data_IF_336120292784
#
_entry.id   IF_336120292784
#
_cell.length_a   1.000
_cell.length_b   1.000
_cell.length_c   1.000
_cell.angle_alpha   90.00
_cell.angle_beta   90.00
_cell.angle_gamma   90.00
#
_symmetry.space_group_name_H-M   'P 1'
#
loop_
_entity.id
_entity.type
_entity.pdbx_description
1 polymer ?
#
# COMPACT_ATOMS: atom_id res chain seq x y z
N UNK A 1 -26.97 -3.88 30.97
CA UNK A 1 -26.63 -4.67 29.69
C UNK A 1 -25.46 -4.72 28.88
N UNK A 2 -24.89 -5.70 28.36
CA UNK A 2 -23.16 -5.72 27.85
C UNK A 2 -23.67 -5.00 26.86
N UNK A 3 -22.81 -3.97 26.47
CA UNK A 3 -22.70 -3.16 25.15
C UNK A 3 -21.44 -2.70 24.59
N UNK A 4 -21.53 -2.34 22.95
CA UNK A 4 -20.25 -2.35 22.70
C UNK A 4 -19.84 -1.03 23.41
N UNK A 5 -18.37 -1.67 23.66
CA UNK A 5 -17.46 -0.04 24.10
C UNK A 5 -16.63 0.39 23.13
N UNK A 6 -16.16 1.44 22.58
CA UNK A 6 -15.22 1.88 21.70
C UNK A 6 -14.03 2.25 22.85
N UNK A 7 -12.46 2.10 22.88
CA UNK A 7 -11.39 2.54 23.66
C UNK A 7 -10.30 3.00 22.60
N UNK A 8 -9.84 4.21 22.68
CA UNK A 8 -9.14 5.08 22.00
C UNK A 8 -7.70 5.35 22.97
N UNK A 9 -6.64 4.63 22.34
CA UNK A 9 -5.65 4.53 22.94
C UNK A 9 -4.17 5.23 22.04
N UNK A 10 -3.56 5.51 22.34
CA UNK A 10 -2.01 6.33 21.36
C UNK A 10 -1.41 5.00 21.00
N UNK A 11 -1.42 3.91 21.79
CA UNK A 11 -0.74 2.69 21.09
C UNK A 11 -1.38 1.87 20.81
N UNK A 12 -1.31 0.29 19.85
CA UNK A 12 -2.12 -0.95 20.11
C UNK A 12 -1.93 -1.20 21.38
N UNK A 13 -3.53 -1.64 21.71
CA UNK A 13 -3.45 -2.72 22.73
C UNK A 13 -2.45 -4.49 22.38
N UNK A 14 -2.54 -5.07 23.49
CA UNK A 14 -2.01 -5.84 22.92
C UNK A 14 -2.79 -7.45 21.94
N UNK A 15 -3.97 -7.10 22.22
CA UNK A 15 -4.37 -8.38 21.68
C UNK A 15 -5.07 -7.72 20.29
N UNK A 16 -4.69 -6.31 19.52
CA UNK A 16 -4.55 -5.93 18.40
C UNK A 16 -3.72 -6.77 17.11
N UNK A 17 -2.33 -7.49 17.74
CA UNK A 17 -1.67 -7.88 16.88
C UNK A 17 -2.20 -8.99 16.57
N UNK A 18 -3.01 -10.56 17.39
CA UNK A 18 -3.48 -11.23 17.04
C UNK A 18 -4.20 -11.41 16.18
N UNK A 19 -5.36 -10.16 16.36
CA UNK A 19 -6.71 -10.12 15.59
C UNK A 19 -6.12 -9.70 14.26
N UNK A 20 -5.13 -8.64 14.01
CA UNK A 20 -4.58 -8.04 13.01
C UNK A 20 -4.43 -9.39 11.93
N UNK A 21 -3.75 -10.49 12.85
CA UNK A 21 -3.29 -11.53 12.45
C UNK A 21 -3.92 -12.43 11.57
N UNK A 22 -5.38 -12.23 12.47
CA UNK A 22 -6.53 -13.63 12.12
C UNK A 22 -7.36 -13.03 10.42
N UNK A 23 -7.63 -11.75 10.83
CA UNK A 23 -8.56 -11.26 10.29
C UNK A 23 -8.41 -10.00 9.05
N UNK A 24 -7.46 -9.48 9.52
CA UNK A 24 -6.52 -8.34 8.66
C UNK A 24 -5.99 -8.43 7.73
N UNK A 25 -5.94 -6.97 6.82
CA UNK A 25 -4.65 -7.01 5.73
C UNK A 25 -3.19 -6.88 7.01
N UNK A 26 -1.89 -6.76 5.68
CA UNK A 26 -0.62 -6.30 5.98
C UNK A 26 -0.46 -4.63 7.06
N UNK A 27 -2.05 -3.92 6.06
CA UNK A 27 -1.95 -2.56 6.65
C UNK A 27 -2.79 -2.72 8.18
N UNK A 28 -3.32 -3.48 8.74
CA UNK A 28 -3.96 -3.11 10.08
C UNK A 28 -2.73 -4.22 10.76
N UNK A 29 -1.34 -4.32 10.55
CA UNK A 29 -0.62 -4.64 11.89
C UNK A 29 0.23 -3.72 12.31
N UNK A 30 0.38 -3.64 13.61
CA UNK A 30 0.70 -2.34 14.06
C UNK A 30 2.07 -2.16 13.96
N UNK A 31 2.69 -3.12 13.25
CA UNK A 31 4.01 -2.90 12.67
C UNK A 31 4.36 -1.64 11.92
N UNK A 32 3.26 -1.80 10.88
CA UNK A 32 3.19 -1.23 10.09
C UNK A 32 2.75 0.35 10.49
N UNK A 33 1.66 0.25 11.47
CA UNK A 33 1.11 1.72 11.68
C UNK A 33 2.69 2.35 12.86
N UNK A 34 3.82 1.53 13.20
CA UNK A 34 4.89 1.99 13.93
C UNK A 34 5.57 2.84 12.65
N UNK A 35 6.17 2.01 11.50
CA UNK A 35 7.05 2.51 10.91
C UNK A 35 6.47 3.51 10.68
N UNK A 36 4.78 3.76 10.13
CA UNK A 36 4.69 5.43 9.29
C UNK A 36 5.07 6.15 10.73
N UNK A 37 4.28 6.24 11.81
CA UNK A 37 4.96 6.69 12.62
C UNK A 37 6.10 7.15 13.40
N UNK A 38 7.71 6.42 12.84
CA UNK A 38 8.54 6.60 12.97
C UNK A 38 9.31 6.99 11.70
N UNK A 39 8.91 6.87 10.59
CA UNK A 39 9.55 7.20 9.29
C UNK A 39 9.02 9.08 8.83
N UNK A 40 7.29 8.49 9.10
CA UNK A 40 6.94 9.73 8.52
C UNK A 40 6.44 10.94 9.64
N UNK A 41 6.81 10.62 11.13
CA UNK A 41 6.55 11.65 12.38
C UNK A 41 5.10 12.01 12.39
N UNK A 42 4.02 10.88 11.99
CA UNK A 42 2.59 10.69 11.74
C UNK A 42 2.22 10.50 13.47
N UNK A 43 1.34 11.13 13.69
CA UNK A 43 0.58 11.17 14.47
C UNK A 43 -1.06 9.87 15.11
N UNK A 44 -0.49 9.32 15.53
CA UNK A 44 -1.29 7.71 15.09
C UNK A 44 -2.34 7.76 16.62
N UNK A 45 -3.80 7.44 16.20
CA UNK A 45 -4.43 6.94 17.13
C UNK A 45 -5.02 5.89 17.01
N UNK A 46 -5.77 4.70 17.67
CA UNK A 46 -5.59 3.33 17.55
C UNK A 46 -7.33 3.29 18.52
N UNK A 47 -8.37 2.80 17.80
CA UNK A 47 -9.64 2.68 18.72
C UNK A 47 -9.88 0.77 18.23
N UNK A 48 -10.43 0.37 19.14
CA UNK A 48 -10.43 -1.14 19.84
C UNK A 48 -12.27 -0.56 19.93
N UNK A 49 -12.65 -1.37 19.47
CA UNK A 49 -14.69 -1.58 19.95
C UNK A 49 -14.68 -3.13 20.85
N UNK A 50 -15.29 -3.04 21.46
CA UNK A 50 -14.87 -3.99 22.76
C UNK A 50 -16.37 -4.59 22.97
N UNK A 51 -16.65 -6.41 23.11
CA UNK A 51 -17.96 -6.25 23.63
C UNK A 51 -17.33 -7.47 24.68
N UNK A 52 -18.02 -7.27 25.84
CA UNK A 52 -17.51 -7.97 27.43
C UNK A 52 -16.26 -8.25 27.65
N UNK A 53 -15.15 -6.88 26.91
CA UNK A 53 -13.98 -6.71 27.03
C UNK A 53 -13.12 -7.59 25.63
N UNK A 54 -13.82 -8.46 25.21
CA UNK A 54 -13.65 -8.76 23.45
C UNK A 54 -13.10 -8.11 23.00
N UNK A 55 -12.36 -7.87 21.79
CA UNK A 55 -11.82 -6.87 20.53
C UNK A 55 -12.75 -7.86 19.71
N UNK A 56 -13.65 -7.01 19.09
CA UNK A 56 -14.87 -7.37 18.15
C UNK A 56 -14.63 -6.09 16.77
N UNK A 57 -13.64 -5.47 17.03
CA UNK A 57 -13.70 -4.75 15.82
C UNK A 57 -12.11 -3.47 16.13
N UNK A 58 -11.36 -2.92 15.40
CA UNK A 58 -10.38 -2.25 15.08
C UNK A 58 -10.29 -0.98 14.48
N UNK A 59 -9.67 -0.15 14.60
CA UNK A 59 -9.42 1.26 13.94
C UNK A 59 -8.27 2.13 13.64
N UNK A 60 -7.17 1.87 13.05
CA UNK A 60 -5.88 3.09 12.84
C UNK A 60 -6.15 4.01 12.19
N UNK A 61 -6.54 5.17 12.76
CA UNK A 61 -5.61 6.63 11.94
C UNK A 61 -5.06 7.55 11.99
N UNK A 62 -4.40 8.08 11.65
CA UNK A 62 -3.39 8.92 11.63
C UNK A 62 -3.83 10.62 11.10
N UNK A 63 -3.40 11.39 11.77
CA UNK A 63 -3.26 12.94 11.23
C UNK A 63 -2.35 13.14 10.65
N UNK A 64 -2.99 14.00 9.14
CA UNK A 64 -2.00 13.88 8.32
C UNK A 64 -2.16 15.23 7.80
N UNK A 65 -0.75 15.98 8.13
CA UNK A 65 -0.68 17.51 8.08
C UNK A 65 -0.63 17.63 6.76
N UNK A 66 -1.35 18.72 6.21
CA UNK A 66 -1.68 19.39 5.60
C UNK A 66 -0.06 20.13 4.36
N UNK A 67 -0.02 20.01 3.01
CA UNK A 67 1.19 20.91 2.83
C UNK A 67 0.26 22.47 2.01
N UNK A 68 -0.83 21.78 1.92
CA UNK A 68 -1.98 22.81 1.85
C UNK A 68 -3.47 22.73 2.05
N UNK A 69 -4.43 23.56 2.58
CA UNK A 69 -5.65 23.38 3.03
C UNK A 69 -5.66 22.81 4.76
N UNK A 70 -6.58 22.23 5.18
CA UNK A 70 -6.76 21.55 6.41
C UNK A 70 -6.49 20.19 6.80
N UNK A 71 -6.38 20.22 7.66
CA UNK A 71 -5.49 18.69 8.61
C UNK A 71 -6.97 17.78 7.99
N UNK A 72 -5.97 16.23 8.08
CA UNK A 72 -7.37 15.82 7.91
C UNK A 72 -6.63 14.35 8.80
N UNK A 73 -7.82 13.48 9.45
CA UNK A 73 -7.30 12.08 10.05
C UNK A 73 -7.75 10.94 8.60
N UNK A 74 -6.64 10.30 8.21
CA UNK A 74 -7.06 9.17 7.62
C UNK A 74 -6.44 7.70 8.02
N UNK A 75 -7.57 6.59 7.40
CA UNK A 75 -6.80 5.45 7.83
C UNK A 75 -5.67 4.91 7.41
N UNK A 76 -4.79 5.26 8.02
CA UNK A 76 -3.72 5.02 7.63
C UNK A 76 -2.88 5.46 6.46
N UNK A 77 -2.48 6.54 6.13
CA UNK A 77 -1.61 6.92 4.76
C UNK A 77 -1.13 5.77 4.30
N UNK A 78 -0.96 6.31 2.80
CA UNK A 78 0.55 4.71 1.91
C UNK A 78 -0.64 3.94 1.97
N UNK A 79 -1.75 3.27 3.03
CA UNK A 79 -2.32 2.03 2.84
C UNK A 79 -3.81 2.53 1.79
N UNK A 80 -4.37 1.60 1.02
CA UNK A 80 -5.10 1.36 0.06
C UNK A 80 -6.52 0.67 0.77
N UNK A 81 -6.34 0.09 1.81
CA UNK A 81 -7.20 -0.52 2.43
C UNK A 81 -7.03 -1.06 4.16
N UNK A 82 -7.00 0.24 4.93
CA UNK A 82 -6.72 0.30 6.25
C UNK A 82 -7.69 0.66 7.02
N UNK A 83 -9.44 0.39 6.69
CA UNK A 83 -10.34 1.19 7.00
C UNK A 83 -10.86 0.24 8.39
N UNK A 84 -12.14 0.42 9.11
CA UNK A 84 -12.42 -0.14 10.00
C UNK A 84 -12.28 -1.81 9.64
N UNK A 85 -11.97 -2.71 10.17
CA UNK A 85 -11.65 -3.98 10.82
C UNK A 85 -12.37 -4.80 11.68
N UNK A 86 -13.47 -5.19 11.36
CA UNK A 86 -14.78 -5.48 12.14
C UNK A 86 -15.32 -6.98 11.98
N UNK A 87 -16.09 -7.51 13.37
CA UNK A 87 -16.86 -8.76 12.71
C UNK A 87 -18.44 -8.49 12.06
N UNK A 88 -18.71 -7.37 12.10
CA UNK A 88 -20.09 -6.51 11.59
C UNK A 88 -20.46 -5.04 11.71
N UNK A 89 -21.13 -4.70 10.84
CA UNK A 89 -21.74 -3.26 10.30
C UNK A 89 -21.55 -2.38 11.36
N UNK A 90 -22.23 -2.59 12.74
CA UNK A 90 -22.73 -2.40 13.50
C UNK A 90 -21.14 -1.65 14.03
N UNK A 91 -20.62 -2.68 14.60
CA UNK A 91 -19.27 -2.63 15.01
C UNK A 91 -18.41 -1.66 14.38
N UNK A 92 -18.25 -1.73 12.78
CA UNK A 92 -17.93 -1.04 11.87
C UNK A 92 -18.28 0.84 12.20
N UNK A 93 -19.44 0.72 11.98
CA UNK A 93 -19.79 2.05 12.27
C UNK A 93 -19.72 2.80 12.98
N UNK A 94 -19.66 1.81 14.29
CA UNK A 94 -19.37 2.63 15.55
C UNK A 94 -18.11 3.00 15.81
N UNK A 95 -17.13 2.37 15.43
CA UNK A 95 -15.43 2.57 15.27
C UNK A 95 -15.42 3.53 14.30
N UNK A 96 -16.09 4.15 13.47
CA UNK A 96 -16.15 4.98 12.05
C UNK A 96 -16.67 6.45 13.14
N UNK A 97 -18.07 6.13 13.89
CA UNK A 97 -18.48 6.94 14.86
C UNK A 97 -17.69 7.73 15.57
N UNK A 98 -16.15 6.62 16.42
CA UNK A 98 -16.21 7.25 17.40
C UNK A 98 -14.80 8.35 16.87
N UNK A 99 -14.24 7.78 15.33
CA UNK A 99 -13.43 8.70 14.83
C UNK A 99 -14.18 9.81 14.49
N UNK A 100 -15.59 10.27 14.00
CA UNK A 100 -15.85 11.12 13.42
C UNK A 100 -16.16 12.41 14.29
N UNK A 101 -16.37 11.96 15.80
CA UNK A 101 -16.66 12.50 17.03
C UNK A 101 -15.02 13.29 17.27
N UNK A 102 -14.12 12.28 17.53
CA UNK A 102 -12.57 12.44 17.30
C UNK A 102 -12.23 14.02 16.61
N UNK A 103 -12.61 13.79 15.27
CA UNK A 103 -12.46 14.77 14.34
C UNK A 103 -12.82 15.82 14.50
N UNK A 104 -14.64 16.21 15.12
CA UNK A 104 -15.20 17.48 15.43
C UNK A 104 -14.40 17.87 16.90
N UNK A 105 -13.72 17.12 18.09
CA UNK A 105 -13.25 17.83 19.00
C UNK A 105 -11.72 18.68 18.61
N UNK A 106 -10.93 18.07 17.49
CA UNK A 106 -10.13 18.34 17.14
C UNK A 106 -10.21 19.60 16.20
N UNK A 107 -11.28 20.05 15.84
CA UNK A 107 -11.33 20.70 14.80
C UNK A 107 -11.02 20.25 13.15
N UNK A 108 -11.11 19.17 13.07
CA UNK A 108 -10.47 18.46 11.70
C UNK A 108 -11.99 18.39 10.84
N UNK A 109 -11.73 18.95 9.80
CA UNK A 109 -12.94 19.04 8.70
C UNK A 109 -13.00 18.00 7.78
N UNK A 110 -11.75 16.96 7.72
CA UNK A 110 -11.67 15.97 6.59
C UNK A 110 -11.08 14.60 7.15
N UNK A 111 -12.15 13.72 6.93
CA UNK A 111 -11.92 12.15 7.53
C UNK A 111 -12.11 11.62 6.16
N UNK A 112 -11.10 10.26 6.02
CA UNK A 112 -11.00 9.70 5.03
C UNK A 112 -11.09 8.17 5.65
N UNK A 113 -11.86 7.59 5.39
CA UNK A 113 -11.88 6.01 5.39
C UNK A 113 -11.62 5.43 4.17
N UNK A 114 -10.30 3.78 4.39
CA UNK A 114 -10.67 3.02 3.05
C UNK A 114 -10.57 1.89 3.59
N UNK A 115 -11.42 1.30 2.77
CA UNK A 115 -11.85 -0.30 3.48
C UNK A 115 -11.47 -0.91 1.93
N UNK A 116 -12.08 -2.33 1.93
CA UNK A 116 -12.12 -3.17 0.71
C UNK A 116 -13.45 -3.36 0.18
N UNK A 117 -14.29 -2.55 0.30
CA UNK A 117 -16.18 -3.02 0.61
C UNK A 117 -16.90 -3.52 1.19
N UNK A 118 -16.32 -4.00 2.15
CA UNK A 118 -16.96 -5.06 2.90
C UNK A 118 -18.12 -4.44 3.89
N UNK A 119 -18.24 -2.98 4.49
CA UNK A 119 -19.02 -2.66 5.34
C UNK A 119 -20.23 -1.73 4.41
N UNK A 120 -21.15 -1.50 4.87
CA UNK A 120 -21.80 -0.24 4.23
C UNK A 120 -21.53 1.28 4.27
N UNK A 121 -22.01 2.27 3.90
CA UNK A 121 -21.01 3.48 4.28
C UNK A 121 -21.42 4.12 5.59
N UNK A 122 -20.68 4.24 6.63
CA UNK A 122 -20.81 4.50 7.47
C UNK A 122 -21.97 5.87 7.85
N UNK A 123 -23.05 6.50 8.78
CA UNK A 123 -23.85 7.36 8.66
C UNK A 123 -23.30 8.72 8.61
N UNK A 124 -23.46 9.82 7.72
CA UNK A 124 -23.11 10.61 7.66
C UNK A 124 -21.60 10.86 6.38
N UNK A 125 -20.88 9.94 6.29
CA UNK A 125 -20.60 9.49 5.03
C UNK A 125 -20.47 9.57 4.21
N UNK A 126 -19.67 10.06 3.10
CA UNK A 126 -20.09 9.99 1.56
C UNK A 126 -19.15 8.99 0.80
N UNK A 127 -19.73 7.42 0.67
CA UNK A 127 -18.83 6.56 -0.15
C UNK A 127 -18.36 6.87 -1.69
N UNK A 128 -17.43 6.88 -2.23
CA UNK A 128 -16.89 6.82 -3.68
C UNK A 128 -16.04 5.36 -3.55
N UNK A 129 -16.28 4.80 -4.85
CA UNK A 129 -15.99 3.56 -5.35
C UNK A 129 -14.76 3.77 -6.35
N UNK A 130 -14.03 4.67 -6.40
CA UNK A 130 -13.43 5.17 -7.59
C UNK A 130 -12.38 3.78 -7.95
N UNK A 131 -11.51 3.12 -6.83
CA UNK A 131 -10.72 2.45 -6.90
C UNK A 131 -11.01 1.19 -6.76
N UNK A 132 -10.21 0.33 -7.80
CA UNK A 132 -10.04 -1.51 -7.08
C UNK A 132 -8.72 -2.14 -7.23
N UNK A 133 -8.36 -2.77 -6.41
CA UNK A 133 -7.27 -3.29 -6.06
C UNK A 133 -7.18 -4.74 -6.51
N UNK A 134 -6.24 -5.40 -7.22
CA UNK A 134 -6.25 -6.51 -8.18
C UNK A 134 -5.44 -8.05 -7.43
N UNK A 135 -6.66 -8.68 -6.80
CA UNK A 135 -5.76 -10.04 -6.38
C UNK A 135 -5.83 -11.37 -7.07
N UNK A 136 -4.77 -11.52 -7.21
CA UNK A 136 -4.43 -12.94 -7.65
C UNK A 136 -4.29 -14.24 -6.63
N UNK A 137 -5.47 -15.09 -7.32
CA UNK A 137 -5.39 -16.02 -6.33
C UNK A 137 -4.25 -17.36 -6.53
N UNK A 138 -3.48 -17.59 -5.58
CA UNK A 138 -2.60 -18.91 -5.66
C UNK A 138 -3.09 -20.30 -5.57
N UNK A 139 -4.19 -20.14 -5.33
CA UNK A 139 -5.19 -21.76 -5.30
C UNK A 139 -4.20 -22.47 -6.30
N UNK A 140 -4.08 -23.99 -5.60
CA UNK A 140 -3.77 -24.84 -6.62
C UNK A 140 -2.15 -24.82 -7.09
N UNK A 141 -1.37 -24.14 -6.46
CA UNK A 141 -0.05 -23.93 -6.60
C UNK A 141 0.23 -23.27 -7.87
N UNK A 142 1.78 -23.39 -8.03
CA UNK A 142 2.35 -22.86 -9.24
C UNK A 142 1.86 -22.88 -9.92
N UNK A 143 1.58 -24.42 -10.49
CA UNK A 143 1.19 -24.92 -11.99
C UNK A 143 -0.13 -24.01 -12.61
N UNK A 144 -1.20 -23.68 -11.41
CA UNK A 144 -2.99 -23.17 -11.73
C UNK A 144 -1.99 -21.93 -11.31
N UNK A 145 -1.33 -21.37 -10.97
CA UNK A 145 -0.68 -19.51 -10.91
C UNK A 145 -0.61 -19.52 -12.44
N UNK A 146 -0.04 -20.00 -12.49
CA UNK A 146 1.51 -20.30 -14.29
C UNK A 146 0.23 -20.08 -15.42
N UNK A 147 -1.06 -20.88 -15.12
CA UNK A 147 -2.10 -21.17 -16.22
C UNK A 147 -2.64 -19.95 -16.07
N UNK A 148 -2.88 -19.13 -15.32
CA UNK A 148 -3.57 -18.12 -15.05
C UNK A 148 -2.90 -16.66 -15.64
N UNK A 149 -1.88 -16.59 -15.95
CA UNK A 149 -0.94 -15.43 -16.65
C UNK A 149 -1.45 -15.84 -17.75
N UNK A 150 -1.48 -14.37 -18.13
CA UNK A 150 -1.60 -14.26 -19.91
C UNK A 150 -0.54 -14.96 -20.66
N UNK A 151 -1.04 -15.61 -21.58
CA UNK A 151 0.41 -16.00 -22.31
C UNK A 151 1.21 -15.49 -22.91
N UNK A 152 0.50 -14.93 -24.27
CA UNK A 152 1.58 -13.61 -25.06
C UNK A 152 2.30 -12.73 -24.50
N UNK A 153 1.77 -12.12 -23.34
CA UNK A 153 2.63 -11.32 -22.98
C UNK A 153 3.40 -11.27 -21.56
N UNK A 154 2.27 -11.89 -20.13
CA UNK A 154 2.84 -12.17 -19.44
C UNK A 154 4.03 -13.13 -19.03
N UNK A 155 3.57 -14.34 -19.57
CA UNK A 155 4.46 -15.93 -19.09
C UNK A 155 5.40 -15.52 -20.76
N UNK A 156 5.25 -14.59 -21.56
CA UNK A 156 6.37 -14.44 -22.65
C UNK A 156 7.29 -13.39 -22.60
N UNK A 157 7.24 -12.48 -21.26
CA UNK A 157 8.41 -11.20 -20.71
C UNK A 157 8.74 -12.59 -19.55
N UNK A 158 7.74 -13.00 -18.59
CA UNK A 158 9.17 -13.91 -17.82
C UNK A 158 9.92 -14.89 -18.63
N UNK A 159 9.33 -15.75 -19.47
CA UNK A 159 10.46 -16.47 -20.54
C UNK A 159 11.30 -15.42 -20.81
N UNK A 160 11.24 -14.83 -21.46
CA UNK A 160 12.33 -13.57 -21.98
C UNK A 160 13.16 -13.38 -20.94
N UNK A 161 12.90 -12.86 -19.69
CA UNK A 161 13.83 -13.06 -18.75
C UNK A 161 14.68 -13.39 -18.00
N UNK A 162 13.89 -15.03 -18.38
CA UNK A 162 14.82 -15.77 -17.54
C UNK A 162 15.86 -16.03 -18.84
N UNK A 163 15.52 -16.04 -20.02
CA UNK A 163 16.13 -17.01 -20.86
C UNK A 163 17.38 -15.40 -21.21
N UNK A 164 17.61 -14.00 -21.11
CA UNK A 164 18.32 -13.30 -20.90
C UNK A 164 19.18 -13.68 -19.43
N UNK A 165 19.03 -14.28 -19.06
CA UNK A 165 19.91 -15.16 -18.04
C UNK A 165 19.68 -13.75 -16.91
N UNK A 166 18.74 -13.57 -16.26
CA UNK A 166 18.72 -12.34 -14.73
C UNK A 166 18.58 -13.16 -13.96
N UNK A 167 19.34 -13.27 -13.24
CA UNK A 167 19.75 -13.52 -11.45
C UNK A 167 18.65 -12.77 -10.45
N UNK A 168 17.63 -13.51 -10.34
CA UNK A 168 16.97 -13.25 -8.70
C UNK A 168 16.97 -13.84 -7.76
N UNK A 169 17.41 -12.99 -5.71
CA UNK A 169 17.66 -12.90 -5.29
C UNK A 169 16.13 -12.31 -4.67
N UNK A 170 16.43 -12.88 -3.20
CA UNK A 170 15.91 -12.21 -2.13
C UNK A 170 16.77 -11.22 -1.58
N UNK A 171 16.56 -10.11 -0.52
CA UNK A 171 17.67 -9.22 -0.65
C UNK A 171 17.47 -9.53 1.12
N UNK A 172 18.60 -9.39 1.88
CA UNK A 172 18.77 -9.55 3.37
C UNK A 172 19.23 -8.08 3.92
N UNK A 173 19.77 -7.59 3.63
CA UNK A 173 20.76 -6.50 4.22
C UNK A 173 20.25 -5.38 3.83
N UNK A 174 20.85 -4.27 4.63
CA UNK A 174 20.58 -2.64 4.36
C UNK A 174 20.93 -1.97 3.02
N UNK A 175 22.16 -2.75 2.41
CA UNK A 175 22.83 -2.52 1.15
C UNK A 175 21.39 -2.99 0.12
N UNK A 176 20.51 -3.66 0.26
CA UNK A 176 19.75 -4.30 -0.92
C UNK A 176 18.35 -3.62 -0.76
N UNK A 177 17.75 -3.15 0.40
CA UNK A 177 17.29 -1.94 0.52
C UNK A 177 17.76 -0.22 0.19
N UNK A 178 19.25 -0.33 -0.51
CA UNK A 178 19.35 1.20 -0.49
C UNK A 178 19.20 0.75 -1.55
N UNK A 179 19.43 -0.29 -2.97
CA UNK A 179 19.54 -0.16 -3.65
C UNK A 179 18.16 -0.19 -4.61
N UNK A 180 17.04 -1.07 -3.25
CA UNK A 180 15.54 -0.77 -3.77
C UNK A 180 15.56 0.87 -3.82
N UNK A 181 15.55 1.22 -3.11
CA UNK A 181 15.27 2.86 -2.77
C UNK A 181 16.37 3.87 -3.76
N UNK A 182 17.17 3.72 -3.91
CA UNK A 182 17.90 4.12 -5.58
C UNK A 182 17.59 3.40 -6.77
N UNK A 183 16.91 3.11 -7.01
CA UNK A 183 16.27 2.72 -8.30
C UNK A 183 14.82 3.06 -8.34
N UNK A 184 13.94 3.34 -6.87
CA UNK A 184 12.65 4.13 -6.80
C UNK A 184 12.95 5.47 -6.89
N UNK A 185 14.02 6.18 -6.54
CA UNK A 185 14.19 7.66 -6.48
C UNK A 185 14.39 7.91 -8.17
N UNK A 186 15.31 6.96 -9.54
CA UNK A 186 15.52 7.10 -10.18
C UNK A 186 13.63 6.83 -11.21
N UNK A 187 13.30 5.71 -10.51
CA UNK A 187 11.70 5.67 -11.23
C UNK A 187 10.60 6.82 -11.15
N UNK A 188 10.82 7.53 -9.91
CA UNK A 188 9.87 8.48 -9.61
C UNK A 188 9.87 10.07 -9.94
N UNK A 189 11.44 10.32 -10.41
CA UNK A 189 12.00 11.06 -10.46
C UNK A 189 11.67 11.17 -12.30
N UNK A 190 11.75 9.97 -12.77
CA UNK A 190 11.23 9.67 -14.26
C UNK A 190 9.78 10.05 -14.60
N UNK A 191 8.80 10.04 -13.38
CA UNK A 191 7.62 10.56 -13.40
C UNK A 191 7.49 11.55 -13.20
N UNK A 192 8.19 12.43 -12.64
CA UNK A 192 7.85 13.44 -12.28
C UNK A 192 7.44 13.92 -10.70
N UNK A 193 7.58 12.59 -9.58
CA UNK A 193 6.69 12.69 -8.40
C UNK A 193 8.57 12.55 -7.34
N UNK A 194 7.92 13.09 -6.38
CA UNK A 194 8.69 12.92 -4.93
C UNK A 194 8.92 11.03 -4.82
N UNK A 195 9.97 10.76 -4.70
CA UNK A 195 10.27 9.28 -4.20
C UNK A 195 10.33 9.29 -2.84
N UNK A 196 9.97 7.81 -1.67
CA UNK A 196 9.71 8.04 -0.72
C UNK A 196 11.11 8.22 -0.02
N UNK A 197 11.06 8.76 1.38
CA UNK A 197 12.68 8.99 1.94
C UNK A 197 13.42 7.51 1.95
N UNK A 198 14.61 8.08 1.68
CA UNK A 198 15.39 6.57 1.96
C UNK A 198 15.19 6.09 3.42
N UNK A 199 15.23 6.51 4.45
CA UNK A 199 15.12 5.72 5.79
C UNK A 199 13.71 5.03 5.31
N UNK A 200 12.46 5.04 4.39
CA UNK A 200 11.58 4.51 4.81
C UNK A 200 11.73 3.04 3.90
N UNK A 201 12.87 3.21 3.43
CA UNK A 201 13.22 1.82 2.64
C UNK A 201 14.51 0.71 3.98
N UNK A 202 15.32 2.10 4.60
CA UNK A 202 16.68 1.63 5.16
C UNK A 202 16.18 1.64 6.19
N UNK A 203 14.81 1.75 7.47
CA UNK A 203 14.58 1.73 8.42
C UNK A 203 13.14 1.22 8.80
N UNK A 204 12.67 1.28 7.81
CA UNK A 204 10.73 1.07 7.81
C UNK A 204 10.96 -0.11 7.52
N UNK A 205 11.10 -0.27 6.25
CA UNK A 205 11.01 -1.68 5.36
C UNK A 205 11.82 -2.82 6.28
N UNK A 206 13.41 -2.40 6.47
CA UNK A 206 14.60 -3.09 7.32
C UNK A 206 13.87 -4.00 8.65
N UNK A 207 13.08 -2.90 9.67
CA UNK A 207 12.04 -3.47 10.50
C UNK A 207 10.99 -4.23 9.94
N UNK A 208 10.29 -4.51 9.16
CA UNK A 208 9.30 -4.89 8.68
C UNK A 208 9.86 -6.27 8.32
N UNK A 209 10.78 -6.21 7.30
CA UNK A 209 11.55 -7.42 7.12
C UNK A 209 11.99 -8.17 8.69
N UNK A 210 12.52 -7.39 9.71
CA UNK A 210 13.38 -8.19 10.59
C UNK A 210 11.82 -9.03 11.87
N UNK A 211 10.85 -8.35 11.09
CA UNK A 211 9.29 -9.02 11.38
C UNK A 211 8.88 -9.76 10.58
N UNK A 212 9.23 -10.29 9.28
CA UNK A 212 8.74 -10.96 8.61
C UNK A 212 7.35 -10.86 7.69
N UNK A 213 7.41 -9.10 8.30
CA UNK A 213 6.51 -8.97 7.17
C UNK A 213 6.65 -7.86 5.98
N UNK A 214 7.88 -8.09 5.21
CA UNK A 214 7.99 -7.44 4.69
C UNK A 214 9.34 -8.36 3.60
N UNK A 215 9.82 -7.93 2.29
CA UNK A 215 10.94 -8.64 1.47
C UNK A 215 10.92 -7.67 0.41
N UNK A 216 12.03 -7.69 0.12
CA UNK A 216 13.03 -6.91 -1.74
C UNK A 216 13.77 -8.21 -2.20
N UNK A 217 12.84 -7.96 -3.57
CA UNK A 217 13.58 -8.85 -4.46
C UNK A 217 14.36 -8.27 -5.46
N UNK A 218 15.27 -8.82 -6.09
CA UNK A 218 16.52 -7.81 -6.85
C UNK A 218 16.81 -8.80 -7.71
N UNK A 219 16.79 -7.87 -9.07
CA UNK A 219 17.14 -8.78 -10.41
C UNK A 219 18.24 -8.05 -10.73
N UNK A 220 19.20 -9.15 -10.89
CA UNK A 220 21.01 -8.39 -11.81
C UNK A 220 21.48 -9.07 -13.26
N UNK A 221 21.75 -8.38 -14.27
CA UNK A 221 22.37 -9.58 -15.71
C UNK A 221 23.06 -9.97 -15.35
N UNK A 222 23.81 -11.29 -16.26
CA UNK A 222 24.19 -12.36 -15.89
C UNK A 222 25.85 -11.77 -15.94
N UNK A 223 26.04 -10.49 -15.93
CA UNK A 223 27.30 -9.21 -15.31
C UNK A 223 27.27 -8.74 -14.43
N UNK A 224 26.18 -8.84 -13.61
CA UNK A 224 26.12 -8.68 -12.01
C UNK A 224 25.64 -7.02 -11.66
N UNK A 225 25.26 -6.51 -13.30
CA UNK A 225 24.45 -5.29 -13.13
C UNK A 225 23.47 -5.38 -12.76
N UNK A 226 23.02 -4.37 -11.69
CA UNK A 226 21.50 -4.22 -11.33
C UNK A 226 20.39 -3.83 -12.16
N UNK A 227 19.27 -4.65 -12.37
CA UNK A 227 18.25 -4.49 -13.28
C UNK A 227 17.15 -3.99 -12.73
N UNK A 228 16.57 -4.42 -11.58
CA UNK A 228 15.89 -3.91 -10.75
C UNK A 228 15.11 -4.41 -9.55
N UNK A 229 14.50 -3.75 -8.61
CA UNK A 229 13.92 -4.49 -7.57
C UNK A 229 12.53 -3.95 -7.06
N UNK A 230 11.74 -5.02 -6.41
CA UNK A 230 10.69 -5.39 -6.00
C UNK A 230 10.52 -5.24 -4.10
N UNK A 231 9.50 -4.85 -4.11
CA UNK A 231 9.22 -4.66 -2.29
C UNK A 231 7.68 -5.53 -2.40
N UNK A 232 7.55 -6.62 -1.13
CA UNK A 232 6.59 -7.23 -0.79
C UNK A 232 5.97 -6.94 0.60
N UNK A 233 5.37 -6.28 0.75
CA UNK A 233 4.09 -6.33 2.19
C UNK A 233 3.69 -7.60 2.14
N UNK A 234 3.89 -8.61 3.28
CA UNK A 234 3.27 -9.57 3.58
C UNK A 234 2.29 -9.30 5.10
N UNK A 235 0.84 -10.19 4.28
CA UNK A 235 -0.76 -10.28 5.21
C UNK A 235 -0.69 -11.39 5.12
N UNK A 236 -1.48 -12.47 6.30
CA UNK A 236 -1.70 -13.43 6.30
C UNK A 236 -2.58 -13.99 5.64
N UNK A 237 -2.85 -13.31 4.81
CA UNK A 237 -4.04 -14.15 3.51
C UNK A 237 -3.37 -13.47 1.96
N UNK A 238 -2.70 -12.66 2.26
CA UNK A 238 -2.52 -11.96 0.81
C UNK A 238 -1.09 -11.22 1.07
N UNK A 239 0.01 -11.50 0.29
CA UNK A 239 0.84 -10.47 0.52
C UNK A 239 1.18 -9.58 -0.84
N UNK A 240 1.41 -8.30 -0.45
CA UNK A 240 1.47 -6.96 -1.09
C UNK A 240 2.26 -6.31 -2.05
N UNK A 241 2.46 -6.02 -3.58
CA UNK A 241 3.21 -5.90 -4.14
C UNK A 241 3.28 -4.57 -3.60
N UNK A 242 4.01 -3.46 -3.13
CA UNK A 242 4.47 -2.66 -3.04
C UNK A 242 5.40 -1.43 -3.81
N UNK A 243 6.31 -1.62 -4.01
CA UNK A 243 6.78 -0.74 -4.72
C UNK A 243 7.77 -1.37 -5.96
N UNK A 244 7.86 -0.74 -6.89
CA UNK A 244 8.97 -1.46 -8.10
C UNK A 244 9.39 -0.42 -9.16
N UNK A 245 10.58 -0.38 -9.09
CA UNK A 245 11.31 -0.19 -9.70
C UNK A 245 12.26 -0.72 -10.88
N UNK A 246 12.73 -0.56 -11.96
CA UNK A 246 14.14 -0.65 -12.85
C UNK A 246 14.80 0.26 -13.27
N UNK A 247 16.16 -0.13 -13.68
CA UNK A 247 16.98 0.13 -14.39
C UNK A 247 16.55 0.64 -15.58
N UNK A 248 16.33 1.75 -16.08
CA UNK A 248 15.97 1.61 -17.98
C UNK A 248 17.08 1.19 -18.95
N UNK A 249 17.62 1.31 -18.58
CA UNK A 249 19.08 0.32 -19.22
C UNK A 249 18.17 -0.91 -19.68
N UNK A 250 18.26 -1.62 -18.50
CA UNK A 250 17.35 -2.90 -18.80
C UNK A 250 16.34 -3.42 -18.98
N UNK A 251 14.94 -2.43 -18.74
CA UNK A 251 13.74 -3.00 -19.35
C UNK A 251 13.75 -3.79 -20.56
N UNK A 252 14.50 -3.93 -21.68
CA UNK A 252 14.29 -4.78 -22.45
C UNK A 252 14.74 -6.03 -22.14
N UNK A 253 15.20 -6.72 -21.47
CA UNK A 253 15.25 -7.93 -20.08
C UNK A 253 13.85 -8.33 -19.58
N UNK A 254 12.92 -7.58 -19.52
CA UNK A 254 11.84 -7.67 -18.32
C UNK A 254 12.16 -8.03 -16.85
N UNK A 255 13.05 -7.21 -16.48
CA UNK A 255 13.41 -7.58 -15.06
C UNK A 255 12.16 -7.73 -14.29
N UNK A 256 11.31 -7.01 -13.84
CA UNK A 256 9.88 -6.59 -12.82
C UNK A 256 9.10 -7.86 -13.37
N UNK A 257 9.10 -8.38 -14.75
CA UNK A 257 8.46 -9.52 -14.79
C UNK A 257 8.96 -10.97 -13.98
N UNK A 258 10.34 -11.18 -13.99
CA UNK A 258 10.86 -11.95 -13.06
C UNK A 258 10.73 -11.98 -12.08
N UNK A 259 10.80 -10.76 -10.89
CA UNK A 259 11.07 -10.74 -9.94
C UNK A 259 9.61 -10.87 -9.46
N UNK A 260 8.57 -9.84 -10.23
CA UNK A 260 7.04 -9.88 -9.27
C UNK A 260 6.63 -11.64 -9.90
N UNK A 261 6.99 -12.40 -11.08
CA UNK A 261 6.63 -14.19 -11.26
C UNK A 261 7.33 -14.78 -9.83
N UNK A 262 9.11 -14.44 -9.42
CA UNK A 262 9.74 -14.92 -7.87
C UNK A 262 8.81 -14.76 -6.92
N UNK A 263 8.40 -13.38 -6.74
CA UNK A 263 7.42 -13.02 -4.79
C UNK A 263 5.85 -14.16 -5.35
N UNK A 264 5.45 -13.94 -6.24
CA UNK A 264 4.24 -14.84 -6.59
C UNK A 264 4.47 -15.80 -6.16
N UNK A 265 5.54 -17.07 -6.94
CA UNK A 265 5.82 -18.29 -6.03
C UNK A 265 5.78 -18.99 -4.79
N UNK A 266 6.60 -17.50 -4.09
CA UNK A 266 6.92 -17.64 -2.62
C UNK A 266 5.67 -17.14 -1.91
N UNK A 267 4.35 -16.27 -2.34
CA UNK A 267 3.61 -16.35 -1.97
C UNK A 267 2.27 -17.37 -2.05
N UNK A 268 2.40 -18.13 -3.21
CA UNK A 268 1.93 -19.30 -3.54
C UNK A 268 2.69 -20.82 -2.36
N UNK A 269 3.86 -20.62 -2.44
CA UNK A 269 4.25 -21.69 -1.43
C UNK A 269 4.05 -21.39 0.33
N UNK A 270 3.82 -19.89 0.53
CA UNK A 270 3.43 -19.30 2.04
C UNK A 270 1.77 -20.16 1.55
N UNK A 271 1.02 -20.22 0.85
CA UNK A 271 -0.79 -20.08 1.28
C UNK A 271 -1.22 -19.14 0.97
N UNK A 272 -0.90 -17.89 0.02
CA UNK A 272 -1.11 -16.65 0.21
C UNK A 272 -1.37 -16.19 -1.30
N UNK A 273 -2.76 -15.33 -1.17
CA UNK A 273 -2.82 -14.55 -2.77
C UNK A 273 -1.97 -13.43 -2.95
N UNK A 274 -2.05 -12.84 -3.91
CA UNK A 274 -0.99 -12.05 -4.37
C UNK A 274 -1.54 -10.17 -4.73
N UNK A 275 -1.80 -9.51 -4.29
CA UNK A 275 -2.58 -8.37 -4.48
C UNK A 275 -1.39 -7.01 -5.26
N UNK A 276 -1.70 -6.72 -6.70
CA UNK A 276 -1.06 -6.05 -7.05
C UNK A 276 -1.20 -4.64 -6.77
N UNK A 277 -1.74 -4.42 -6.14
CA UNK A 277 -2.33 -3.13 -5.36
C UNK A 277 -3.42 -2.54 -6.25
N UNK A 278 -3.79 -1.02 -6.25
CA UNK A 278 -4.97 -0.41 -6.73
C UNK A 278 -4.18 0.15 -7.70
N UNK A 279 -5.25 0.74 -8.57
CA UNK A 279 -5.44 1.28 -9.83
C UNK A 279 -7.05 1.91 -10.25
N UNK A 280 -6.71 2.93 -10.18
CA UNK A 280 -8.16 3.11 -11.01
C UNK A 280 -8.42 3.14 -12.19
N UNK A 281 -9.73 3.03 -12.96
CA UNK A 281 -10.25 2.96 -14.29
C UNK A 281 -9.58 3.95 -15.50
N UNK A 282 -9.43 5.04 -14.71
CA UNK A 282 -8.73 5.49 -16.24
C UNK A 282 -6.96 5.29 -16.87
N UNK A 283 -6.42 4.63 -15.49
CA UNK A 283 -5.07 4.10 -15.73
C UNK A 283 -5.00 2.34 -16.81
N UNK A 284 -5.49 2.69 -17.71
CA UNK A 284 -6.07 1.42 -18.56
C UNK A 284 -4.95 0.42 -18.91
N UNK A 285 -4.01 1.01 -19.07
CA UNK A 285 -2.65 0.43 -19.13
C UNK A 285 -2.16 -0.55 -17.83
N UNK A 286 -2.08 0.28 -16.64
CA UNK A 286 -1.93 -0.43 -15.37
C UNK A 286 -3.08 -1.65 -14.80
N UNK A 287 -4.34 -1.45 -15.19
CA UNK A 287 -5.27 -2.30 -14.99
C UNK A 287 -5.18 -3.69 -15.88
N UNK A 288 -4.69 -3.11 -17.48
CA UNK A 288 -4.50 -4.33 -18.46
C UNK A 288 -3.66 -5.02 -17.94
N UNK A 289 -2.59 -4.25 -17.66
CA UNK A 289 -1.46 -4.99 -16.72
C UNK A 289 -1.82 -6.00 -16.02
N UNK A 290 -2.54 -5.52 -14.34
CA UNK A 290 -3.01 -6.53 -13.39
C UNK A 290 -3.74 -7.47 -13.93
N UNK A 291 -4.71 -7.57 -14.80
CA UNK A 291 -5.64 -8.06 -15.49
C UNK A 291 -4.80 -9.33 -16.05
N UNK A 292 -3.73 -9.34 -17.17
CA UNK A 292 -2.48 -10.56 -17.47
C UNK A 292 -2.23 -11.28 -17.14
N UNK A 293 -1.67 -10.31 -15.45
CA UNK A 293 -0.94 -11.56 -14.00
C UNK A 293 -2.42 -11.80 -13.95
N UNK A 294 -3.81 -12.00 -14.50
CA UNK A 294 -4.46 -12.85 -13.53
C UNK A 294 -5.28 -12.27 -12.60
N UNK A 295 -5.10 -10.94 -12.25
CA UNK A 295 -5.93 -10.06 -10.96
C UNK A 295 -6.90 -10.20 -11.36
N UNK A 296 -8.17 -10.75 -10.37
CA UNK A 296 -9.22 -9.62 -10.22
C UNK A 296 -9.40 -8.85 -9.45
N UNK A 297 -10.03 -8.25 -10.00
CA UNK A 297 -10.61 -6.42 -9.53
C UNK A 297 -11.61 -6.74 -8.13
N UNK A 298 -11.21 -6.22 -7.29
CA UNK A 298 -11.80 -5.83 -5.98
C UNK A 298 -12.14 -4.59 -5.48
N UNK A 299 -13.35 -3.81 -5.42
CA UNK A 299 -13.49 -3.05 -5.16
C UNK A 299 -12.88 -2.12 -3.95
N UNK A 300 -12.65 -0.99 -3.68
CA UNK A 300 -12.20 -0.45 -2.85
C UNK A 300 -13.23 1.03 -2.47
N UNK A 301 -13.90 0.51 -0.86
CA UNK A 301 -14.98 1.88 -0.66
C UNK A 301 -13.75 3.03 0.37
N UNK A 302 -13.72 4.44 -0.59
CA UNK A 302 -13.29 4.97 0.27
C UNK A 302 -14.70 6.23 1.07
N UNK A 303 -14.70 6.37 2.11
CA UNK A 303 -15.81 6.97 2.81
C UNK A 303 -14.95 8.35 4.10
N UNK A 304 -15.53 9.44 2.70
CA UNK A 304 -15.62 10.68 3.16
C UNK A 304 -16.13 11.45 4.40
N UNK A 305 -15.95 12.20 4.96
CA UNK A 305 -16.78 13.17 6.13
C UNK A 305 -15.64 14.53 6.49
N UNK A 306 -16.87 15.68 6.30
CA UNK A 306 -17.75 15.58 5.95
C UNK A 306 -17.93 15.68 3.97
N UNK A 307 -19.02 15.60 3.81
CA UNK A 307 -19.31 15.35 2.54
C UNK A 307 -18.82 16.90 1.72
N UNK A 308 -18.00 16.87 0.87
CA UNK A 308 -16.97 17.45 0.62
C UNK A 308 -18.20 18.23 -0.34
N UNK A 309 -18.64 19.65 0.02
CA UNK A 309 -19.27 21.21 -0.87
C UNK A 309 -18.04 21.28 -1.83
N UNK A 310 -18.53 20.33 -2.75
CA UNK A 310 -17.61 21.64 -4.27
C UNK A 310 -16.44 21.01 -4.24
N UNK A 311 -15.97 19.82 -3.41
CA UNK A 311 -14.16 19.39 -3.29
C UNK A 311 -14.16 18.63 -4.19
N UNK A 312 -13.01 18.67 -5.55
CA UNK A 312 -13.45 17.52 -6.27
C UNK A 312 -12.64 16.56 -5.96
N UNK A 313 -13.60 15.47 -5.59
CA UNK A 313 -12.98 13.83 -5.03
C UNK A 313 -11.86 13.45 -6.10
N UNK A 314 -12.46 14.12 -7.45
CA UNK A 314 -11.23 13.15 -8.35
C UNK A 314 -10.09 13.07 -7.87
N UNK A 315 -9.28 11.93 -8.76
CA UNK A 315 -7.90 11.87 -8.30
C UNK A 315 -7.20 13.39 -8.77
N UNK A 316 -6.47 13.88 -7.87
CA UNK A 316 -5.90 15.28 -8.27
C UNK A 316 -5.63 15.65 -9.36
N UNK A 317 -6.37 16.86 -9.69
CA UNK A 317 -6.53 17.28 -11.18
C UNK A 317 -5.26 17.34 -12.20
N UNK A 318 -5.32 15.84 -12.82
CA UNK A 318 -3.97 15.60 -13.67
C UNK A 318 -3.47 17.15 -14.31
N UNK A 319 -3.88 18.34 -14.44
CA UNK A 319 -3.27 19.65 -14.94
C UNK A 319 -2.36 20.01 -14.19
N UNK A 320 -2.78 20.44 -13.04
CA UNK A 320 -1.71 21.14 -11.69
C UNK A 320 -0.48 19.89 -11.31
N UNK A 321 -0.95 18.94 -11.61
CA UNK A 321 -0.04 17.61 -10.84
C UNK A 321 0.98 17.32 -12.36
N UNK A 322 0.70 17.49 -13.42
CA UNK A 322 1.82 17.43 -14.97
C UNK A 322 2.26 18.69 -14.96
N UNK A 323 1.82 19.91 -14.53
CA UNK A 323 2.86 21.14 -14.57
C UNK A 323 3.92 20.72 -14.13
N UNK A 324 3.93 20.43 -12.25
CA UNK A 324 4.44 20.15 -10.96
C UNK A 324 5.51 19.04 -11.21
N UNK A 325 4.92 18.15 -11.93
CA UNK A 325 5.95 17.09 -12.69
C UNK A 325 6.63 17.37 -13.76
N UNK A 326 6.41 18.00 -14.69
CA UNK A 326 7.23 18.48 -15.52
C UNK A 326 8.31 19.26 -15.45
N UNK A 327 7.94 20.11 -14.03
CA UNK A 327 9.02 20.84 -13.79
C UNK A 327 10.44 19.68 -12.55
N UNK A 328 9.57 18.63 -11.66
CA UNK A 328 10.17 18.13 -10.93
C UNK A 328 11.13 16.99 -11.46
N UNK A 329 10.85 16.44 -12.76
CA UNK A 329 11.48 15.76 -13.79
C UNK A 329 12.82 16.58 -14.08
N UNK A 330 13.02 17.81 -14.36
CA UNK A 330 13.54 18.44 -14.91
C UNK A 330 15.21 19.03 -13.70
N UNK A 331 14.42 18.79 -12.34
CA UNK A 331 15.47 19.38 -11.03
C UNK A 331 16.42 17.74 -11.66
N UNK A 332 17.81 18.77 -11.10
CA UNK A 332 18.72 17.55 -10.88
C UNK A 332 18.52 16.44 -9.78
N UNK A 333 18.82 15.14 -9.91
CA UNK A 333 18.34 14.61 -8.86
C UNK A 333 18.68 14.77 -7.89
N UNK A 334 20.18 15.13 -7.66
CA UNK A 334 20.17 15.81 -5.73
C UNK A 334 19.23 16.72 -5.23
N UNK A 335 19.08 17.61 -6.35
CA UNK A 335 17.72 18.19 -5.82
C UNK A 335 16.45 17.60 -5.69
N UNK A 336 15.73 16.49 -6.19
CA UNK A 336 14.66 16.05 -6.57
C UNK A 336 14.39 15.06 -5.17
N UNK A 337 15.93 14.65 -4.57
CA UNK A 337 15.81 13.84 -3.63
C UNK A 337 15.83 14.72 -2.01
N UNK A 338 15.99 15.65 -2.07
CA UNK A 338 15.54 17.07 -1.29
C UNK A 338 14.20 17.08 -0.83
N UNK A 339 13.64 17.13 -1.98
CA UNK A 339 11.58 16.92 -1.52
C UNK A 339 10.94 15.44 -1.49
N UNK A 340 11.75 14.49 -0.74
CA UNK A 340 11.62 13.25 -0.72
C UNK A 340 10.83 13.66 0.97
N UNK A 341 10.94 14.51 1.83
CA UNK A 341 10.07 14.89 2.80
C UNK A 341 8.69 15.55 2.60
N UNK A 342 8.39 15.77 1.34
CA UNK A 342 6.96 16.26 1.11
C UNK A 342 6.43 14.67 0.77
N UNK A 343 7.12 13.88 0.20
CA UNK A 343 6.01 12.44 0.21
C UNK A 343 4.76 12.47 1.52
N UNK A 344 5.51 12.67 2.76
CA UNK A 344 4.58 12.56 3.60
C UNK A 344 3.55 12.92 3.30
N UNK A 345 3.26 14.29 2.82
CA UNK A 345 1.91 14.94 2.37
C UNK A 345 1.17 14.36 1.36
N UNK A 346 1.33 13.39 0.75
CA UNK A 346 0.80 12.45 -0.67
C UNK A 346 -0.33 11.30 0.02
N UNK A 347 0.52 11.15 1.76
CA UNK A 347 -0.51 9.98 2.20
C UNK A 347 -1.90 9.80 2.16
#
# INVERSE_FOLDING_TARGET
MPSLTIIRTADPPEDWRPYAAAYGMFYHRPEWAQCLREVYRLDLEFYSARWEGELKGMLAVAEVPPLVGPRRLVSLPFSYAAGPLAHDDATAGALAEAVRERALERRIRRLELKSRGDYPAPAGFQRRTHYATYEVSTEGGESALWARLHPSSTQRSIRKGQKAGLVVRRGESAEDWLLMAELEEQTAHGHGLPAPPRRFFLEGCRQLQDAGLAAVYLAFTASGARAAAISVFKGSRSWIYGFGASDPAQLEHRPNHVLLWAAMQDAAAAGCNFDLGRAAPEQAGLVEFKRRWGGQAIPLAYDYWPEPGGMNLAPRDRGSLAAMAAVWSRLPARVARLGSGLYRYLG
#
